data_IF_420909065487
#
_entry.id   IF_420909065487
#
_cell.length_a   1.000
_cell.length_b   1.000
_cell.length_c   1.000
_cell.angle_alpha   90.00
_cell.angle_beta   90.00
_cell.angle_gamma   90.00
#
_symmetry.space_group_name_H-M   'P 1'
#
loop_
_entity.id
_entity.type
_entity.pdbx_description
1 polymer ?
#
# COMPACT_ATOMS: atom_id res chain seq x y z
N UNK A 1 43.08 2.26 16.37
CA UNK A 1 41.92 1.60 17.12
C UNK A 1 40.83 2.27 16.93
N UNK A 2 40.15 1.96 15.48
CA UNK A 2 38.84 2.36 15.07
C UNK A 2 37.58 2.10 15.79
N UNK A 3 36.58 2.79 15.97
CA UNK A 3 35.45 2.35 16.66
C UNK A 3 34.13 2.23 14.94
N UNK A 4 34.03 0.83 14.66
CA UNK A 4 32.94 0.44 13.94
C UNK A 4 31.67 0.91 14.37
N UNK A 5 31.12 1.51 13.29
CA UNK A 5 29.91 1.95 13.84
C UNK A 5 29.17 0.31 13.49
N UNK A 6 28.05 0.72 14.80
CA UNK A 6 26.68 -0.86 15.06
C UNK A 6 25.82 -0.31 14.11
N UNK A 7 25.80 -1.56 13.51
CA UNK A 7 24.39 -1.43 12.38
C UNK A 7 22.96 -1.24 13.38
N UNK A 8 22.50 -0.11 13.13
CA UNK A 8 21.20 0.67 13.76
C UNK A 8 19.85 -0.29 13.39
N UNK A 9 19.99 -1.36 14.07
CA UNK A 9 18.37 -1.60 13.63
C UNK A 9 17.17 -0.95 13.82
N UNK A 10 16.40 -1.10 12.13
CA UNK A 10 15.42 -0.88 12.06
C UNK A 10 14.70 0.52 12.43
N UNK A 11 15.37 1.80 11.71
CA UNK A 11 14.55 3.22 11.50
C UNK A 11 13.36 2.78 10.43
N UNK A 12 12.14 3.19 10.89
CA UNK A 12 11.17 3.14 9.77
C UNK A 12 11.64 4.48 9.33
N UNK A 13 12.12 4.13 8.42
CA UNK A 13 12.27 5.72 7.19
C UNK A 13 10.74 5.98 7.13
N UNK A 14 10.15 7.10 7.32
CA UNK A 14 8.91 7.85 6.64
C UNK A 14 9.36 7.67 5.13
N UNK A 15 8.63 6.81 4.75
CA UNK A 15 8.29 6.18 3.27
C UNK A 15 7.48 7.59 2.93
N UNK A 16 8.04 8.14 2.12
CA UNK A 16 7.59 9.14 1.36
C UNK A 16 6.67 8.90 0.50
N UNK A 17 5.70 8.46 0.61
CA UNK A 17 4.43 8.29 0.14
C UNK A 17 4.09 9.16 -0.50
N UNK A 18 3.75 9.26 -2.03
CA UNK A 18 3.34 9.98 -3.15
C UNK A 18 1.90 9.94 -3.00
N UNK A 19 0.84 10.76 -2.68
CA UNK A 19 -0.69 10.59 -2.29
C UNK A 19 -1.08 12.00 -3.38
N UNK A 20 -2.48 11.25 -4.50
CA UNK A 20 -2.43 11.69 -5.04
C UNK A 20 -4.11 11.41 -4.89
N UNK A 21 -4.69 12.26 -5.46
CA UNK A 21 -7.06 12.09 -5.67
C UNK A 21 -7.02 11.85 -6.97
N UNK A 22 -7.55 10.52 -7.10
CA UNK A 22 -8.07 10.03 -8.33
C UNK A 22 -9.53 9.63 -8.33
N UNK A 23 -9.75 9.30 -9.55
CA UNK A 23 -11.52 8.46 -9.85
C UNK A 23 -11.13 6.97 -9.85
N UNK A 24 -11.87 6.20 -8.79
CA UNK A 24 -11.80 4.94 -9.34
C UNK A 24 -13.37 4.53 -8.75
N UNK A 25 -14.11 3.96 -10.66
CA UNK A 25 -15.63 3.93 -10.76
C UNK A 25 -16.38 4.85 -10.48
N UNK A 26 -16.00 6.21 -10.47
CA UNK A 26 -16.67 7.46 -10.43
C UNK A 26 -16.70 7.71 -8.89
N UNK A 27 -16.55 7.53 -8.04
CA UNK A 27 -16.09 7.40 -7.02
C UNK A 27 -14.51 8.43 -6.81
N UNK A 28 -14.69 9.44 -5.92
CA UNK A 28 -12.93 9.78 -5.29
C UNK A 28 -12.77 8.58 -4.39
N UNK A 29 -11.15 8.65 -4.61
CA UNK A 29 -10.07 7.60 -3.86
C UNK A 29 -8.93 8.54 -4.07
N UNK A 30 -8.23 8.31 -2.89
CA UNK A 30 -6.76 8.90 -2.44
C UNK A 30 -5.81 7.69 -2.89
N UNK A 31 -5.02 8.01 -3.66
CA UNK A 31 -3.98 6.72 -3.60
C UNK A 31 -2.41 7.28 -3.40
N UNK A 32 -2.11 6.29 -2.47
CA UNK A 32 -0.74 6.63 -1.67
C UNK A 32 0.16 5.62 -2.58
N UNK A 33 1.56 5.67 -2.96
CA UNK A 33 2.44 5.21 -3.50
C UNK A 33 3.71 5.09 -3.17
N UNK A 34 4.44 4.12 -2.66
CA UNK A 34 6.13 4.42 -2.76
C UNK A 34 6.53 4.18 -4.05
N UNK A 35 7.20 5.73 -4.47
CA UNK A 35 7.94 5.82 -5.53
C UNK A 35 9.11 6.01 -5.79
N UNK A 36 9.35 5.36 -4.38
CA UNK A 36 11.12 4.83 -4.38
C UNK A 36 11.39 3.35 -4.55
N UNK A 37 9.88 3.13 -4.67
CA UNK A 37 10.47 1.19 -4.69
C UNK A 37 11.21 0.83 -6.35
N UNK A 38 12.12 0.14 -5.87
CA UNK A 38 13.24 -0.16 -7.11
C UNK A 38 12.94 -1.38 -7.53
N UNK A 39 13.41 -1.22 -8.97
CA UNK A 39 12.68 -2.15 -10.25
C UNK A 39 13.10 -3.70 -9.53
N UNK A 40 14.07 -4.11 -9.17
CA UNK A 40 14.48 -5.30 -8.36
C UNK A 40 14.30 -5.43 -7.33
N UNK A 41 13.55 -4.68 -6.74
CA UNK A 41 12.70 -5.46 -5.47
C UNK A 41 11.49 -6.08 -5.81
N UNK A 42 10.74 -5.12 -7.22
CA UNK A 42 9.51 -6.01 -7.53
C UNK A 42 9.74 -7.17 -8.11
N UNK A 43 10.98 -7.26 -9.28
CA UNK A 43 11.12 -8.27 -10.37
C UNK A 43 11.81 -9.59 -9.61
N UNK A 44 11.93 -9.35 -8.17
CA UNK A 44 12.31 -10.64 -7.51
C UNK A 44 11.29 -11.33 -6.58
N UNK A 45 10.08 -10.63 -6.66
CA UNK A 45 8.83 -10.73 -6.12
C UNK A 45 7.52 -11.21 -6.56
N UNK A 46 7.88 -12.15 -7.58
CA UNK A 46 6.49 -12.59 -8.32
C UNK A 46 4.93 -12.60 -7.75
N UNK A 47 5.19 -12.36 -7.00
CA UNK A 47 3.48 -12.11 -6.18
C UNK A 47 2.90 -11.07 -5.65
N UNK A 48 1.70 -10.33 -5.88
CA UNK A 48 1.09 -9.22 -5.66
C UNK A 48 0.03 -9.78 -4.77
N UNK A 49 0.24 -9.52 -3.51
CA UNK A 49 -0.40 -9.47 -2.65
C UNK A 49 -1.49 -8.43 -2.34
N UNK A 50 -3.15 -7.94 -2.10
CA UNK A 50 -4.04 -7.51 -1.70
C UNK A 50 -4.52 -7.57 -0.41
N UNK A 51 -4.69 -5.87 0.60
CA UNK A 51 -5.30 -6.24 1.85
C UNK A 51 -6.88 -5.25 1.84
N UNK A 52 -7.23 -5.64 1.52
CA UNK A 52 -9.06 -4.83 1.45
C UNK A 52 -9.79 -4.61 2.58
N UNK A 53 -9.92 -3.63 3.15
CA UNK A 53 -10.91 -3.73 4.23
C UNK A 53 -12.08 -2.57 3.60
N UNK A 54 -13.91 -3.19 3.99
CA UNK A 54 -14.26 -2.13 3.14
C UNK A 54 -15.37 -1.79 4.48
N UNK A 55 -15.60 -0.67 4.55
CA UNK A 55 -16.97 -0.73 6.03
C UNK A 55 -18.18 -1.53 5.20
N UNK A 56 -19.14 -2.10 6.29
CA UNK A 56 -20.49 -2.75 5.79
C UNK A 56 -21.53 -1.26 5.93
N UNK A 57 -21.16 -0.08 6.07
CA UNK A 57 -21.96 0.96 5.70
C UNK A 57 -21.51 1.35 4.12
N UNK A 58 -22.18 2.69 4.17
CA UNK A 58 -21.64 3.55 2.69
C UNK A 58 -20.45 4.35 3.12
N UNK A 59 -20.16 4.59 4.19
CA UNK A 59 -18.44 4.85 4.71
C UNK A 59 -18.01 4.56 5.74
N UNK A 60 -16.77 4.98 5.96
CA UNK A 60 -15.46 4.39 7.00
C UNK A 60 -16.07 5.18 7.91
N UNK A 61 -16.34 4.18 9.46
CA UNK A 61 -16.24 5.05 10.36
C UNK A 61 -15.06 5.43 11.56
N UNK A 62 -14.58 6.64 12.11
CA UNK A 62 -13.17 6.68 12.67
C UNK A 62 -12.69 5.27 13.59
N UNK A 63 -13.77 4.84 13.55
CA UNK A 63 -13.44 3.68 14.41
C UNK A 63 -12.97 2.01 13.63
N UNK A 64 -13.71 1.87 12.34
CA UNK A 64 -13.27 0.92 11.38
C UNK A 64 -11.73 1.78 10.79
N UNK A 65 -11.35 3.01 10.78
CA UNK A 65 -10.32 3.35 10.13
C UNK A 65 -9.22 3.02 11.14
N UNK A 66 -9.44 2.83 12.51
CA UNK A 66 -8.90 2.59 13.37
C UNK A 66 -8.26 1.38 13.54
N UNK A 67 -9.28 0.46 13.36
CA UNK A 67 -9.37 -0.93 13.02
C UNK A 67 -8.11 -1.08 11.18
N UNK A 68 -8.67 -0.35 10.14
CA UNK A 68 -7.88 -0.77 9.20
C UNK A 68 -6.06 -0.09 9.32
N UNK A 69 -6.28 0.74 10.54
CA UNK A 69 -4.19 1.16 10.39
C UNK A 69 -4.15 -0.14 11.52
N UNK A 70 -4.52 -0.63 12.31
CA UNK A 70 -4.26 -1.58 13.31
C UNK A 70 -3.85 -3.09 12.49
N UNK A 71 -5.02 -3.17 11.33
CA UNK A 71 -4.68 -4.32 10.21
C UNK A 71 -3.83 -4.15 9.44
N UNK A 72 -3.24 -3.10 9.20
CA UNK A 72 -2.13 -3.00 8.19
C UNK A 72 -0.56 -2.75 9.03
N UNK A 73 -0.67 -2.35 10.33
CA UNK A 73 0.31 -2.31 11.24
C UNK A 73 0.77 -3.81 11.86
N UNK A 74 -0.64 -4.40 11.48
CA UNK A 74 -0.29 -6.16 11.81
C UNK A 74 0.19 -6.92 10.86
N UNK A 75 -0.10 -6.59 9.27
CA UNK A 75 0.22 -6.98 8.29
C UNK A 75 1.50 -6.60 7.78
N UNK A 76 1.70 -5.60 8.19
CA UNK A 76 3.30 -5.08 8.29
C UNK A 76 4.07 -5.53 8.63
N UNK A 77 3.73 -6.17 10.01
CA UNK A 77 4.88 -6.93 10.79
C UNK A 77 4.97 -8.13 10.45
N UNK A 78 3.76 -9.26 10.10
CA UNK A 78 3.38 -10.48 9.95
C UNK A 78 4.18 -10.73 8.65
N UNK A 79 3.68 -10.37 7.57
CA UNK A 79 3.74 -10.28 6.36
C UNK A 79 5.05 -10.05 6.03
N UNK A 80 6.53 -10.88 5.45
CA UNK A 80 7.29 -11.03 4.47
C UNK A 80 7.00 -10.29 3.08
N UNK A 81 6.29 -9.26 3.33
CA UNK A 81 6.00 -8.59 2.08
C UNK A 81 6.74 -6.98 1.57
N UNK A 82 6.75 -6.70 0.82
CA UNK A 82 6.89 -5.12 0.47
C UNK A 82 5.95 -4.51 -0.17
N UNK A 83 6.06 -3.80 1.29
CA UNK A 83 3.91 -2.34 0.80
C UNK A 83 5.02 -1.48 -0.35
N UNK A 84 3.84 -1.31 -1.25
CA UNK A 84 3.96 -0.33 -2.96
C UNK A 84 3.29 0.72 -2.55
N UNK A 85 2.03 0.55 -2.10
CA UNK A 85 0.79 1.67 -2.03
C UNK A 85 -0.29 1.22 -1.61
N UNK A 86 -1.04 2.05 -1.48
CA UNK A 86 -2.64 1.75 -0.85
C UNK A 86 -3.54 2.79 -1.73
N UNK A 87 -4.94 2.44 -1.79
CA UNK A 87 -5.94 3.09 -2.08
C UNK A 87 -6.95 3.16 -0.97
N UNK A 88 -7.40 4.37 -0.82
CA UNK A 88 -8.28 4.80 -0.16
C UNK A 88 -9.68 5.76 -0.51
N UNK A 89 -10.85 4.77 -0.62
CA UNK A 89 -11.84 5.45 -1.22
C UNK A 89 -12.95 5.67 0.64
N UNK A 90 -14.09 6.52 -0.41
CA UNK A 90 -14.76 6.81 1.19
C UNK A 90 -15.41 5.33 2.41
N UNK A 91 -15.41 4.33 1.51
CA UNK A 91 -16.13 3.06 2.03
C UNK A 91 -15.22 2.03 1.64
N UNK A 92 -13.97 1.85 1.22
CA UNK A 92 -12.70 0.75 1.38
C UNK A 92 -11.53 1.40 1.58
N UNK A 93 -10.66 1.06 1.71
CA UNK A 93 -9.41 0.91 1.54
C UNK A 93 -8.77 -0.46 1.04
N UNK A 94 -7.78 -0.40 0.42
CA UNK A 94 -6.97 -1.48 -0.03
C UNK A 94 -5.70 -0.90 -0.20
N UNK A 95 -4.76 -2.03 0.28
CA UNK A 95 -2.84 -2.13 0.72
C UNK A 95 -2.25 -2.89 -0.34
N UNK A 96 -1.56 -2.67 -1.22
CA UNK A 96 -0.96 -3.68 -1.98
C UNK A 96 0.40 -3.51 -1.68
N UNK A 97 0.65 -4.74 -1.58
CA UNK A 97 2.14 -5.83 -1.40
C UNK A 97 2.82 -6.42 -2.33
N UNK A 98 4.15 -6.93 -2.10
CA UNK A 98 4.79 -7.98 -3.20
C UNK A 98 5.39 -8.92 -2.36
N UNK A 99 5.29 -9.80 -2.65
CA UNK A 99 6.28 -11.30 -2.19
C UNK A 99 6.79 -11.99 -2.71
N UNK A 100 7.72 -13.04 -2.26
CA UNK A 100 8.49 -13.92 -3.10
C UNK A 100 7.98 -14.89 -2.67
N UNK A 101 6.74 -15.14 -1.53
CA UNK A 101 6.36 -16.48 -0.86
C UNK A 101 4.65 -16.43 -1.27
N UNK A 102 4.33 -17.30 -1.95
CA UNK A 102 2.81 -17.79 -2.45
C UNK A 102 2.21 -17.94 -0.66
N UNK A 103 3.02 -18.27 0.31
CA UNK A 103 2.35 -18.54 1.48
C UNK A 103 1.60 -17.72 2.48
N UNK A 104 2.79 -16.41 2.34
CA UNK A 104 1.85 -15.01 2.47
C UNK A 104 0.49 -14.69 2.20
N UNK A 105 0.16 -15.25 1.14
CA UNK A 105 -1.30 -15.14 0.53
C UNK A 105 -2.35 -15.96 1.53
N UNK A 106 -2.10 -17.08 1.97
CA UNK A 106 -2.52 -17.40 3.11
C UNK A 106 -2.60 -16.73 4.84
N UNK A 107 -1.74 -16.65 4.87
CA UNK A 107 -1.01 -15.16 6.35
C UNK A 107 -2.03 -14.14 6.11
N UNK A 108 -2.03 -13.95 5.02
CA UNK A 108 -2.96 -12.58 4.98
C UNK A 108 -4.62 -12.71 5.06
N UNK A 109 -4.81 -14.25 4.91
CA UNK A 109 -6.28 -14.74 4.57
C UNK A 109 -6.42 -15.09 6.24
N UNK A 110 -5.63 -15.68 6.70
CA UNK A 110 -5.89 -15.90 8.17
C UNK A 110 -5.83 -14.49 9.19
N UNK A 111 -4.63 -13.38 8.69
CA UNK A 111 -4.97 -12.24 9.33
C UNK A 111 -6.44 -11.11 9.70
N UNK A 112 -6.92 -11.40 8.03
CA UNK A 112 -8.48 -10.85 8.01
C UNK A 112 -9.19 -11.61 8.42
N UNK A 113 -9.06 -12.63 8.66
CA UNK A 113 -10.17 -13.68 9.67
C UNK A 113 -10.18 -13.36 10.91
N UNK A 114 -9.11 -12.71 11.20
CA UNK A 114 -9.42 -11.99 12.87
C UNK A 114 -10.50 -10.86 12.61
N UNK A 115 -10.42 -9.97 11.59
CA UNK A 115 -10.88 -8.52 11.84
C UNK A 115 -12.29 -8.98 11.37
N UNK A 116 -13.19 -8.42 12.54
CA UNK A 116 -14.84 -8.26 12.76
C UNK A 116 -15.87 -7.28 12.58
N UNK A 117 -15.06 -6.51 12.60
CA UNK A 117 -15.89 -4.95 12.13
C UNK A 117 -15.54 -4.50 11.19
N UNK A 118 -15.04 -4.87 10.07
CA UNK A 118 -15.20 -4.94 8.97
C UNK A 118 -15.08 -5.83 7.95
N UNK A 119 -15.58 -5.47 6.74
CA UNK A 119 -15.65 -6.86 5.63
C UNK A 119 -14.33 -6.31 4.67
N UNK A 120 -13.66 -7.52 5.45
CA UNK A 120 -12.36 -7.88 4.73
C UNK A 120 -11.86 -8.43 4.02
N UNK A 121 -11.39 -8.62 2.51
CA UNK A 121 -10.68 -9.25 1.82
C UNK A 121 -9.45 -9.30 1.43
N UNK A 122 -8.87 -10.67 1.35
CA UNK A 122 -7.25 -11.08 0.89
C UNK A 122 -7.14 -11.57 -0.09
N UNK A 123 -5.86 -11.11 -0.87
CA UNK A 123 -5.78 -12.27 -2.29
C UNK A 123 -4.75 -12.12 -2.79
N UNK A 124 -3.77 -13.07 -2.96
CA UNK A 124 -2.94 -12.86 -3.81
C UNK A 124 -3.11 -13.40 -5.28
N UNK A 125 -2.00 -12.60 -5.84
CA UNK A 125 -2.27 -12.71 -7.50
C UNK A 125 -0.60 -12.93 -8.02
N UNK A 126 -0.29 -13.50 -8.99
CA UNK A 126 0.56 -13.64 -9.92
C UNK A 126 0.70 -12.60 -11.04
N UNK A 127 1.78 -11.63 -10.43
CA UNK A 127 2.30 -10.70 -10.80
C UNK A 127 3.85 -10.11 -10.90
N UNK A 128 4.46 -11.01 -11.79
CA UNK A 128 6.09 -10.93 -11.81
C UNK A 128 6.50 -9.69 -12.87
N UNK A 129 5.65 -9.16 -13.59
CA UNK A 129 5.82 -7.98 -14.57
C UNK A 129 6.00 -6.27 -13.42
N UNK A 130 5.49 -6.56 -12.08
CA UNK A 130 4.99 -5.68 -11.73
C UNK A 130 3.95 -4.09 -12.22
N UNK A 131 3.00 -5.15 -12.91
CA UNK A 131 2.01 -4.60 -13.51
C UNK A 131 0.76 -3.83 -12.82
N UNK A 132 0.59 -4.41 -11.75
CA UNK A 132 -0.44 -3.79 -10.53
C UNK A 132 0.68 -2.00 -9.96
N UNK A 133 2.11 -2.29 -9.81
CA UNK A 133 2.69 -0.93 -9.43
C UNK A 133 2.55 -0.18 -10.69
N UNK A 134 3.14 -0.70 -11.46
CA UNK A 134 3.59 0.73 -12.64
C UNK A 134 2.08 0.55 -13.24
N UNK A 135 1.09 0.37 -13.82
CA UNK A 135 -0.62 0.31 -14.30
C UNK A 135 -0.66 1.06 -13.81
N UNK A 136 -1.50 0.44 -12.24
CA UNK A 136 -2.37 1.20 -11.30
C UNK A 136 -1.88 2.08 -10.36
N UNK A 137 -1.09 2.02 -9.68
CA UNK A 137 -0.61 2.37 -8.81
C UNK A 137 0.34 3.82 -8.92
N UNK A 138 1.15 3.11 -9.17
CA UNK A 138 2.31 4.52 -10.31
C UNK A 138 1.45 5.16 -10.96
N UNK A 139 1.33 6.93 -10.30
CA UNK A 139 0.80 8.30 -11.41
C UNK A 139 1.63 7.93 -13.12
N UNK A 140 0.59 8.01 -14.00
CA UNK A 140 1.17 8.48 -15.32
C UNK A 140 1.99 9.45 -15.37
N UNK A 141 2.97 9.79 -16.67
CA UNK A 141 3.76 10.27 -16.78
C UNK A 141 3.01 11.97 -16.62
N UNK A 142 1.94 12.24 -17.28
CA UNK A 142 0.54 13.18 -17.23
C UNK A 142 0.39 13.59 -16.54
N UNK A 143 0.19 12.89 -15.30
CA UNK A 143 0.10 12.94 -13.74
C UNK A 143 1.11 13.83 -12.91
N UNK A 144 2.46 13.20 -12.77
CA UNK A 144 3.32 14.08 -12.44
C UNK A 144 3.35 14.94 -12.62
N UNK A 145 3.72 15.32 -13.82
CA UNK A 145 3.48 16.71 -14.66
C UNK A 145 2.66 17.68 -13.90
N UNK A 146 1.26 17.42 -14.09
CA UNK A 146 -0.08 18.42 -13.86
C UNK A 146 0.02 18.43 -12.24
N UNK A 147 0.71 17.37 -11.39
CA UNK A 147 1.09 17.96 -9.91
C UNK A 147 2.35 18.44 -9.38
N UNK A 148 3.60 18.71 -10.33
CA UNK A 148 4.32 18.72 -10.24
C UNK A 148 4.38 20.33 -10.33
N UNK A 149 3.34 20.58 -11.57
CA UNK A 149 2.99 22.59 -11.87
C UNK A 149 2.57 23.00 -10.52
N UNK A 150 0.87 21.87 -10.11
CA UNK A 150 0.13 22.81 -9.10
C UNK A 150 1.32 22.92 -7.88
N UNK A 151 2.04 22.29 -7.42
CA UNK A 151 2.86 22.24 -6.01
C UNK A 151 4.42 23.79 -6.89
N UNK A 152 4.35 24.18 -7.86
CA UNK A 152 5.01 25.19 -8.42
C UNK A 152 4.37 26.15 -8.36
N UNK A 153 3.08 26.31 -8.43
CA UNK A 153 2.25 27.58 -8.39
C UNK A 153 1.88 27.99 -7.39
N UNK A 154 1.85 27.21 -6.05
CA UNK A 154 1.46 27.60 -4.81
C UNK A 154 3.13 27.93 -4.02
N UNK A 155 4.12 28.32 -4.92
CA UNK A 155 5.04 28.54 -4.34
C UNK A 155 5.35 30.13 -4.72
N UNK A 156 5.07 30.49 -5.64
CA UNK A 156 4.57 31.94 -6.36
C UNK A 156 3.75 32.93 -5.47
#
# INVERSE_FOLDING_TARGET
MVPWPIPMKGAVMAQELFTYDWHMDDAPAIFQVDMAVPAEALSCRPYMLYIQGKSRKEALTPREERHLAALFKKAEKTLDALFVGSIHAAARQVFFFYTDDAEQGSQAKALIAQEKVLDCTAGLRDDPAGDTYHKLLYPDAARLFTQQNRQQIDLL
#
